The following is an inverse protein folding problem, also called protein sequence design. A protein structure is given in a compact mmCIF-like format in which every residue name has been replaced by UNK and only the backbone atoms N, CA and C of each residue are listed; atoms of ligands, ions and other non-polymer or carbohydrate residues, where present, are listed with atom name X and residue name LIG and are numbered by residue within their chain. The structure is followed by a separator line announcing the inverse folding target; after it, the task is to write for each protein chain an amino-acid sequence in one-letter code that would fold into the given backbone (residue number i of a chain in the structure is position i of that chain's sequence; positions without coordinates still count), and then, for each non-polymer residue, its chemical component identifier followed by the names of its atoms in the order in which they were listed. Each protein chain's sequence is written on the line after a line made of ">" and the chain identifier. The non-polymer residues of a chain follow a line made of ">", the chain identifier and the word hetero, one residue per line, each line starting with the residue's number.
data_IF_990855380803
#
_entry.id   IF_990855380803
#
_cell.length_a   1.000
_cell.length_b   1.000
_cell.length_c   1.000
_cell.angle_alpha   90.00
_cell.angle_beta   90.00
_cell.angle_gamma   90.00
#
_symmetry.space_group_name_H-M   'P 1'
#
loop_
_entity.id
_entity.type
_entity.pdbx_description
1 polymer ?
#
# COMPACT_ATOMS: atom_id res chain seq x y z
N UNK A 1 -48.44 -45.90 13.77
CA UNK A 1 -48.95 -44.95 13.30
C UNK A 1 -48.01 -44.12 12.55
N UNK A 2 -48.13 -43.28 11.30
CA UNK A 2 -47.04 -42.80 11.31
C UNK A 2 -47.58 -40.95 11.65
N UNK A 3 -46.48 -40.28 12.45
CA UNK A 3 -46.78 -39.01 13.27
C UNK A 3 -46.24 -37.83 11.83
N UNK A 4 -47.54 -37.66 11.31
CA UNK A 4 -47.53 -36.63 10.27
C UNK A 4 -47.65 -35.05 11.25
N UNK A 5 -46.32 -34.51 10.74
CA UNK A 5 -46.05 -33.06 11.47
C UNK A 5 -47.28 -31.94 10.87
N UNK A 6 -48.01 -31.62 12.17
CA UNK A 6 -49.16 -30.29 11.35
C UNK A 6 -48.41 -28.87 10.96
N UNK A 7 -48.97 -28.36 10.03
CA UNK A 7 -48.98 -27.40 9.49
C UNK A 7 -48.32 -26.05 10.79
N UNK A 8 -49.35 -26.14 11.29
CA UNK A 8 -48.70 -25.58 12.51
C UNK A 8 -47.43 -25.10 13.00
N UNK A 9 -46.85 -26.69 13.57
CA UNK A 9 -45.66 -27.20 14.30
C UNK A 9 -44.96 -26.51 12.85
N UNK A 10 -45.00 -26.70 11.49
CA UNK A 10 -44.09 -26.35 10.73
C UNK A 10 -44.00 -24.84 10.89
N UNK A 11 -44.72 -23.80 11.41
CA UNK A 11 -44.92 -22.29 11.46
C UNK A 11 -43.88 -22.01 12.34
N UNK A 12 -44.39 -22.81 13.96
CA UNK A 12 -43.46 -22.94 14.98
C UNK A 12 -42.03 -23.20 14.83
N UNK A 13 -41.67 -23.97 13.91
CA UNK A 13 -40.02 -24.38 13.64
C UNK A 13 -39.37 -23.28 12.94
N UNK A 14 -40.07 -23.00 11.63
CA UNK A 14 -39.76 -21.86 10.78
C UNK A 14 -39.32 -20.35 11.58
N UNK A 15 -40.16 -19.98 12.27
CA UNK A 15 -40.07 -19.27 13.46
C UNK A 15 -39.01 -19.00 14.13
N UNK A 16 -38.89 -20.14 14.95
CA UNK A 16 -37.44 -20.62 15.98
C UNK A 16 -36.38 -20.55 15.35
N UNK A 17 -35.91 -21.32 14.31
CA UNK A 17 -35.09 -21.34 13.42
C UNK A 17 -34.51 -20.15 12.81
N UNK A 18 -35.82 -19.05 12.37
CA UNK A 18 -35.15 -17.89 11.88
C UNK A 18 -34.96 -16.92 13.15
N UNK A 19 -35.29 -16.84 14.24
CA UNK A 19 -34.88 -15.95 15.41
C UNK A 19 -33.22 -16.80 15.81
N UNK A 20 -33.17 -18.10 15.81
CA UNK A 20 -31.91 -18.65 15.91
C UNK A 20 -30.63 -18.12 15.10
N UNK A 21 -30.74 -18.08 14.17
CA UNK A 21 -30.11 -17.61 12.88
C UNK A 21 -30.29 -16.37 12.90
N UNK A 22 -30.68 -15.76 13.54
CA UNK A 22 -30.55 -13.82 13.79
C UNK A 22 -29.09 -13.94 14.74
N UNK A 23 -29.35 -14.63 16.00
CA UNK A 23 -28.27 -14.76 16.95
C UNK A 23 -26.85 -15.33 16.81
N UNK A 24 -26.96 -16.29 16.13
CA UNK A 24 -25.53 -17.42 16.03
C UNK A 24 -25.25 -16.58 14.59
N UNK A 25 -25.72 -16.13 13.42
CA UNK A 25 -25.19 -15.57 12.64
C UNK A 25 -24.05 -14.79 12.71
N UNK A 26 -22.61 -15.23 12.61
CA UNK A 26 -21.29 -14.67 12.70
C UNK A 26 -21.26 -13.26 11.58
N UNK A 27 -21.58 -12.75 12.68
CA UNK A 27 -21.06 -11.07 11.78
C UNK A 27 -19.68 -11.03 11.33
N UNK A 28 -19.48 -11.22 9.81
CA UNK A 28 -18.22 -10.82 9.20
C UNK A 28 -17.59 -9.36 9.31
N UNK A 29 -17.21 -8.89 10.36
CA UNK A 29 -16.70 -7.71 10.32
C UNK A 29 -15.07 -7.98 9.30
N UNK A 30 -15.57 -7.23 7.90
CA UNK A 30 -14.13 -7.13 7.61
C UNK A 30 -13.27 -5.78 8.10
N UNK A 31 -11.53 -6.49 8.84
CA UNK A 31 -10.72 -5.60 8.97
C UNK A 31 -9.91 -4.65 7.99
N UNK A 32 -10.77 -3.73 7.49
CA UNK A 32 -10.57 -2.67 6.99
C UNK A 32 -8.75 -2.88 7.02
N UNK A 33 -8.36 -2.45 8.05
CA UNK A 33 -6.96 -1.87 8.85
C UNK A 33 -6.11 -2.69 8.35
N UNK A 34 -6.06 -3.99 9.21
CA UNK A 34 -5.13 -5.41 8.71
C UNK A 34 -5.23 -5.49 7.29
N UNK A 35 -6.27 -5.74 6.49
CA UNK A 35 -6.49 -5.64 5.13
C UNK A 35 -5.46 -4.75 4.47
N UNK A 36 -5.48 -3.58 4.79
CA UNK A 36 -4.43 -2.40 4.32
C UNK A 36 -3.30 -2.59 4.64
N UNK A 37 -2.89 -3.03 6.27
CA UNK A 37 -1.47 -3.18 6.31
C UNK A 37 -0.76 -4.29 5.43
N UNK A 38 -1.77 -5.37 5.08
CA UNK A 38 -1.38 -6.36 4.59
C UNK A 38 -1.04 -5.88 3.06
N UNK A 39 -1.74 -5.45 2.40
CA UNK A 39 -1.97 -5.11 0.59
C UNK A 39 -0.33 -3.86 0.93
N UNK A 40 -0.25 -3.23 1.94
CA UNK A 40 1.07 -1.91 1.70
C UNK A 40 2.33 -3.11 1.83
N UNK A 41 2.13 -3.87 3.02
CA UNK A 41 3.50 -4.78 3.10
C UNK A 41 3.48 -5.62 1.71
N UNK A 42 2.51 -6.13 1.00
CA UNK A 42 2.79 -6.91 -0.09
C UNK A 42 3.29 -6.26 -0.82
N UNK A 43 2.66 -4.97 -1.64
CA UNK A 43 3.42 -3.74 -2.02
C UNK A 43 4.78 -3.38 -1.84
N UNK A 44 5.29 -2.92 -0.68
CA UNK A 44 6.69 -3.28 -0.16
C UNK A 44 7.43 -4.07 -0.84
N UNK A 45 7.21 -5.68 -0.46
CA UNK A 45 7.75 -6.22 -1.04
C UNK A 45 8.23 -6.45 -2.43
N UNK A 46 6.93 -6.23 -3.24
CA UNK A 46 6.78 -6.19 -4.82
C UNK A 46 7.91 -4.84 -5.36
N UNK A 47 7.64 -3.78 -4.62
CA UNK A 47 8.40 -2.74 -4.84
C UNK A 47 10.26 -3.10 -5.00
N UNK A 48 10.53 -4.14 -3.70
CA UNK A 48 11.82 -4.29 -3.26
C UNK A 48 12.04 -5.24 -4.61
N UNK A 49 11.39 -6.24 -4.95
CA UNK A 49 11.66 -7.52 -5.79
C UNK A 49 11.88 -7.12 -7.30
N UNK A 50 11.19 -5.41 -7.60
CA UNK A 50 11.27 -4.66 -8.62
C UNK A 50 12.94 -4.21 -8.93
N UNK A 51 13.00 -3.51 -7.10
CA UNK A 51 14.61 -2.84 -7.41
C UNK A 51 15.86 -4.00 -7.64
N UNK A 52 15.39 -5.58 -7.17
CA UNK A 52 16.38 -6.69 -7.21
C UNK A 52 16.16 -6.85 -8.79
N UNK A 53 15.67 -7.27 -9.78
CA UNK A 53 15.33 -7.62 -11.09
C UNK A 53 15.71 -6.14 -12.00
N UNK A 54 15.68 -5.24 -11.41
CA UNK A 54 16.00 -3.85 -12.29
C UNK A 54 16.66 -3.11 -11.92
N UNK A 55 18.06 -3.13 -12.25
CA UNK A 55 19.26 -2.61 -11.08
C UNK A 55 19.49 -1.18 -12.06
N UNK A 56 19.04 -0.31 -11.34
CA UNK A 56 19.38 1.18 -11.98
C UNK A 56 21.29 1.55 -12.45
N UNK A 57 21.88 0.78 -11.86
CA UNK A 57 23.22 0.99 -12.29
C UNK A 57 23.58 1.88 -13.72
N UNK A 58 24.12 2.72 -14.12
CA UNK A 58 24.58 3.26 -15.64
C UNK A 58 25.72 4.06 -15.14
N UNK A 59 26.70 3.74 -15.64
CA UNK A 59 28.22 4.29 -15.66
C UNK A 59 28.22 5.58 -16.55
N UNK A 60 27.06 5.83 -17.58
CA UNK A 60 27.22 7.15 -18.39
C UNK A 60 26.05 7.73 -17.41
N UNK A 61 25.73 7.82 -16.58
CA UNK A 61 24.42 8.63 -15.75
C UNK A 61 24.92 9.12 -14.37
N UNK A 62 25.86 10.08 -13.65
CA UNK A 62 25.96 10.40 -12.59
C UNK A 62 24.46 10.15 -11.12
N UNK A 63 23.58 10.27 -11.58
CA UNK A 63 22.47 9.96 -11.21
C UNK A 63 21.64 9.27 -11.19
N UNK A 64 22.04 8.35 -11.72
CA UNK A 64 21.13 6.83 -11.49
C UNK A 64 20.83 6.42 -10.23
N UNK A 65 20.92 6.68 -9.41
CA UNK A 65 20.32 6.02 -8.05
C UNK A 65 19.26 6.45 -7.68
N UNK A 66 18.53 7.81 -8.43
CA UNK A 66 17.78 8.77 -8.38
C UNK A 66 16.67 7.99 -9.12
N UNK A 67 16.88 7.17 -9.83
CA UNK A 67 15.78 6.24 -10.57
C UNK A 67 15.05 5.12 -9.61
N UNK A 68 15.90 4.62 -8.60
CA UNK A 68 15.36 3.60 -7.93
C UNK A 68 13.75 3.17 -7.58
N UNK A 69 13.57 2.04 -7.90
CA UNK A 69 12.17 2.23 -7.47
C UNK A 69 11.45 2.10 -6.45
N UNK A 70 10.47 3.08 -6.27
CA UNK A 70 9.96 3.26 -4.61
C UNK A 70 8.65 3.18 -4.73
N UNK A 71 8.15 3.31 -3.16
CA UNK A 71 6.49 3.13 -3.01
C UNK A 71 6.53 4.54 -2.15
N UNK A 72 5.37 5.59 -3.03
CA UNK A 72 4.96 6.71 -2.35
C UNK A 72 3.53 7.06 -2.10
N UNK A 73 2.90 7.58 -1.03
CA UNK A 73 2.09 7.75 -0.50
C UNK A 73 2.11 9.57 -0.52
N UNK A 74 0.67 9.66 -1.54
CA UNK A 74 0.22 11.38 -2.04
C UNK A 74 -1.12 11.10 -1.67
N UNK A 75 -1.41 13.00 -1.71
CA UNK A 75 -2.84 13.28 -1.62
C UNK A 75 -2.84 14.44 -2.85
N UNK A 76 -3.42 14.18 -3.95
CA UNK A 76 -3.59 15.16 -5.05
C UNK A 76 -4.53 15.17 -5.32
N UNK A 77 -5.05 16.29 -6.10
CA UNK A 77 -5.98 16.77 -6.76
C UNK A 77 -6.55 15.25 -8.22
N UNK A 78 -5.02 14.82 -8.01
CA UNK A 78 -5.31 13.19 -9.42
C UNK A 78 -6.03 12.34 -8.74
N UNK A 79 -5.78 12.16 -7.07
CA UNK A 79 -6.21 11.24 -6.81
C UNK A 79 -7.73 11.55 -5.96
N UNK A 80 -7.96 12.63 -6.68
CA UNK A 80 -9.38 13.10 -5.68
C UNK A 80 -9.04 13.92 -4.10
N UNK A 81 -8.33 14.25 -3.97
CA UNK A 81 -7.76 14.76 -2.93
C UNK A 81 -7.73 13.34 -2.11
N UNK A 82 -7.50 12.45 -1.78
CA UNK A 82 -7.33 11.22 -1.24
C UNK A 82 -6.10 10.41 -0.55
N UNK A 83 -6.02 9.87 0.17
CA UNK A 83 -4.84 8.75 0.40
C UNK A 83 -4.65 8.15 0.03
N UNK A 84 -3.65 7.53 -1.21
CA UNK A 84 -3.48 6.95 -1.72
C UNK A 84 -1.83 6.55 -1.68
N UNK A 85 -1.59 5.15 -2.64
CA UNK A 85 0.40 5.56 -2.82
C UNK A 85 0.24 4.79 -4.17
N UNK A 86 1.52 4.65 -4.84
CA UNK A 86 1.59 3.79 -6.09
C UNK A 86 3.04 3.55 -6.01
N UNK A 87 3.14 2.96 -7.26
CA UNK A 87 4.74 1.84 -7.37
C UNK A 87 5.67 2.16 -8.66
N UNK A 88 6.37 3.27 -8.89
CA UNK A 88 7.13 3.36 -9.36
C UNK A 88 8.68 3.52 -9.73
N UNK A 89 9.46 4.03 -10.83
CA UNK A 89 10.77 4.34 -10.88
C UNK A 89 10.95 5.67 -11.84
N UNK A 90 12.00 6.78 -11.07
CA UNK A 90 12.21 8.09 -11.67
C UNK A 90 13.16 8.07 -12.68
N UNK A 91 12.70 7.28 -13.67
CA UNK A 91 13.92 7.16 -15.05
C UNK A 91 13.88 8.08 -16.47
N UNK A 92 13.00 8.50 -16.22
CA UNK A 92 12.63 9.58 -17.20
C UNK A 92 12.65 11.09 -17.17
N UNK A 93 13.24 12.13 -17.62
CA UNK A 93 13.51 13.42 -17.01
C UNK A 93 14.81 13.64 -16.25
N UNK A 94 14.60 14.36 -15.36
CA UNK A 94 15.66 14.85 -14.54
C UNK A 94 15.15 14.51 -12.84
N UNK A 95 14.94 13.35 -13.09
CA UNK A 95 14.80 12.49 -11.53
C UNK A 95 13.58 13.94 -10.58
N UNK A 96 12.28 14.13 -11.25
CA UNK A 96 12.08 15.21 -10.51
C UNK A 96 11.25 14.61 -9.24
N UNK A 97 11.32 13.43 -8.71
CA UNK A 97 11.01 12.95 -7.37
C UNK A 97 9.11 12.57 -7.96
N UNK A 98 9.38 12.41 -8.92
CA UNK A 98 7.71 11.78 -9.41
C UNK A 98 7.87 10.94 -10.69
N UNK A 99 6.95 10.57 -11.19
CA UNK A 99 6.72 9.62 -12.51
C UNK A 99 6.55 10.77 -13.84
N UNK A 100 7.40 10.93 -14.30
CA UNK A 100 7.25 11.94 -15.48
C UNK A 100 6.94 11.25 -16.94
N UNK A 101 6.33 9.30 -16.70
CA UNK A 101 5.22 8.99 -17.81
C UNK A 101 4.87 7.74 -17.25
N UNK A 102 3.65 7.41 -17.95
CA UNK A 102 3.16 6.42 -17.53
C UNK A 102 3.89 4.89 -17.68
N UNK A 103 5.28 4.87 -18.47
CA UNK A 103 5.76 3.91 -18.34
C UNK A 103 6.60 3.46 -17.52
N UNK A 104 6.81 4.39 -16.23
CA UNK A 104 7.59 4.37 -15.04
C UNK A 104 6.52 4.03 -13.77
N UNK A 105 5.39 4.37 -13.96
CA UNK A 105 4.65 2.76 -13.00
C UNK A 105 4.61 1.78 -13.20
N UNK A 106 4.95 0.94 -12.03
CA UNK A 106 4.90 -0.36 -12.34
C UNK A 106 3.69 -1.21 -12.41
N UNK A 107 3.55 -2.22 -13.22
CA UNK A 107 2.45 -2.86 -13.00
C UNK A 107 1.74 -3.12 -12.30
N UNK A 108 0.25 -3.75 -12.58
CA UNK A 108 -0.49 -4.05 -11.28
C UNK A 108 -0.26 -5.45 -10.66
N UNK A 109 0.24 -6.31 -10.02
CA UNK A 109 0.70 -7.66 -9.99
C UNK A 109 -0.91 -8.81 -9.88
N UNK A 110 -1.73 -8.11 -9.61
CA UNK A 110 -3.40 -8.79 -9.45
C UNK A 110 -3.91 -8.26 -10.85
N UNK A 111 -3.63 -7.32 -11.51
CA UNK A 111 -4.15 -7.00 -12.68
C UNK A 111 -3.67 -6.39 -13.50
N UNK A 112 -2.98 -7.17 -14.78
CA UNK A 112 -1.85 -6.62 -15.54
C UNK A 112 -1.99 -5.55 -16.99
N UNK A 113 -3.62 -5.40 -16.72
CA UNK A 113 -4.54 -4.09 -17.28
C UNK A 113 -4.03 -3.09 -17.24
N UNK A 114 -3.92 -3.17 -15.19
CA UNK A 114 -3.82 -1.71 -14.68
C UNK A 114 -2.24 -1.68 -13.86
N UNK A 115 -1.93 -0.17 -13.79
CA UNK A 115 -1.31 0.18 -13.08
C UNK A 115 -1.15 0.52 -11.34
N UNK A 116 0.14 0.66 -11.06
CA UNK A 116 0.28 0.78 -9.81
C UNK A 116 0.48 2.15 -9.06
N UNK A 117 -0.96 2.87 -9.32
CA UNK A 117 -1.00 4.20 -9.28
C UNK A 117 -3.08 4.12 -9.32
N UNK A 118 -3.20 5.00 -7.85
CA UNK A 118 -4.72 5.45 -8.13
C UNK A 118 -5.31 6.66 -8.44
N UNK A 119 -3.94 7.14 -9.49
CA UNK A 119 -4.06 8.81 -9.95
C UNK A 119 -2.71 9.35 -9.41
N UNK A 120 -2.62 10.03 -10.59
CA UNK A 120 -1.49 10.79 -10.95
C UNK A 120 -1.27 11.50 -11.96
N UNK A 121 -0.91 12.91 -12.11
CA UNK A 121 -0.60 13.55 -13.30
C UNK A 121 -0.14 13.09 -14.23
N UNK A 122 0.27 13.59 -15.82
CA UNK A 122 0.59 13.10 -16.84
C UNK A 122 -0.36 12.24 -17.25
N UNK A 123 -1.86 12.06 -16.94
CA UNK A 123 -2.52 11.82 -18.26
C UNK A 123 -3.56 10.44 -17.57
N UNK A 124 -3.65 10.08 -16.47
CA UNK A 124 -3.68 9.21 -15.68
C UNK A 124 -4.22 9.25 -14.39
N UNK A 125 -5.76 10.00 -14.26
CA UNK A 125 -6.28 11.04 -12.62
C UNK A 125 -7.18 8.86 -12.44
N UNK A 126 -7.62 9.35 -10.95
CA UNK A 126 -8.56 8.71 -10.86
C UNK A 126 -9.95 7.67 -11.27
N UNK A 127 -10.17 8.19 -12.73
CA UNK A 127 -11.34 7.94 -13.61
C UNK A 127 -10.86 7.42 -14.30
N UNK A 128 -9.41 6.77 -14.91
CA UNK A 128 -8.90 6.24 -15.41
C UNK A 128 -8.99 4.73 -15.58
N UNK A 129 -8.92 3.99 -16.32
CA UNK A 129 -9.59 2.86 -16.26
C UNK A 129 -8.52 1.91 -16.08
N UNK A 130 -6.67 2.53 -15.84
CA UNK A 130 -5.66 1.93 -15.90
C UNK A 130 -5.48 2.09 -14.12
N UNK A 131 -6.54 2.77 -13.42
CA UNK A 131 -5.90 3.12 -12.38
C UNK A 131 -6.49 2.10 -11.43
N UNK A 132 -5.38 1.41 -10.60
CA UNK A 132 -5.67 0.50 -9.37
C UNK A 132 -6.63 1.19 -8.39
N UNK A 133 -7.78 1.23 -8.41
CA UNK A 133 -8.56 1.85 -7.05
C UNK A 133 -8.59 1.15 -5.57
N UNK A 134 -7.71 -0.13 -5.73
CA UNK A 134 -7.57 -0.46 -4.24
C UNK A 134 -6.31 0.05 -3.62
N UNK A 135 -5.25 1.32 -4.47
CA UNK A 135 -4.50 1.79 -4.07
C UNK A 135 -5.01 3.20 -3.60
N UNK A 136 -6.06 3.46 -3.36
CA UNK A 136 -6.73 4.23 -2.58
C UNK A 136 -7.04 3.61 -1.16
N UNK A 137 -6.37 3.60 -0.61
CA UNK A 137 -6.42 3.17 0.76
C UNK A 137 -7.34 4.00 1.72
N UNK A 138 -7.91 5.29 1.71
CA UNK A 138 -8.59 6.55 2.44
C UNK A 138 -10.16 5.86 1.96
N UNK A 139 -10.53 5.12 0.71
CA UNK A 139 -11.99 5.15 0.47
C UNK A 139 -12.08 3.67 0.37
N UNK A 140 -11.15 3.08 0.05
CA UNK A 140 -10.71 0.98 -0.05
C UNK A 140 -11.10 0.58 1.60
N UNK A 141 -10.26 1.39 2.83
CA UNK A 141 -10.14 0.58 3.88
C UNK A 141 -9.60 1.88 4.90
N UNK A 142 -10.62 2.77 4.89
CA UNK A 142 -11.01 4.17 5.39
C UNK A 142 -9.79 4.55 6.19
N UNK A 143 -8.47 4.53 5.63
CA UNK A 143 -7.06 4.96 6.38
C UNK A 143 -7.10 6.65 6.34
N UNK A 144 -7.18 7.13 7.53
CA UNK A 144 -6.95 8.86 7.18
C UNK A 144 -5.53 8.72 7.28
N UNK A 145 -4.32 8.27 7.66
CA UNK A 145 -3.44 8.71 7.89
C UNK A 145 -2.36 8.00 7.88
N UNK A 146 -1.11 7.84 7.56
CA UNK A 146 -0.12 7.08 7.15
C UNK A 146 1.15 8.13 7.90
N UNK A 147 1.82 7.69 8.69
CA UNK A 147 2.81 8.13 9.54
C UNK A 147 4.34 7.06 9.43
N UNK A 148 5.28 7.93 8.70
CA UNK A 148 6.84 7.19 8.31
C UNK A 148 7.98 7.63 9.95
N UNK A 149 7.82 7.04 10.60
CA UNK A 149 9.32 6.46 11.86
C UNK A 149 10.48 5.91 12.40
N UNK A 150 11.09 6.83 13.12
CA UNK A 150 12.31 5.82 13.30
C UNK A 150 13.24 5.51 12.44
N UNK A 151 13.74 4.40 11.84
CA UNK A 151 14.73 4.20 10.32
C UNK A 151 14.29 5.01 9.21
N UNK A 152 13.24 5.56 8.82
CA UNK A 152 12.10 5.73 7.70
C UNK A 152 11.81 7.30 8.02
N UNK A 153 12.09 8.26 9.06
CA UNK A 153 12.08 9.67 9.26
C UNK A 153 12.71 10.59 8.77
N UNK A 154 12.58 11.44 8.02
CA UNK A 154 12.62 12.88 7.44
C UNK A 154 12.09 13.68 7.68
N UNK A 155 12.95 14.99 7.68
CA UNK A 155 12.20 16.28 8.08
C UNK A 155 11.38 16.83 7.33
N UNK A 156 9.99 17.03 7.39
CA UNK A 156 8.55 17.22 6.57
C UNK A 156 7.95 15.95 5.96
N UNK A 157 8.23 15.03 6.87
CA UNK A 157 7.25 14.15 6.73
C UNK A 157 7.91 13.13 5.37
N UNK A 158 8.04 12.04 6.10
CA UNK A 158 8.34 10.64 4.87
C UNK A 158 6.78 10.15 4.51
N UNK A 159 7.15 10.47 2.52
CA UNK A 159 6.00 9.73 2.35
C UNK A 159 6.84 8.27 0.94
N UNK A 160 7.97 8.50 1.27
CA UNK A 160 8.67 7.24 -0.02
C UNK A 160 9.49 6.47 1.01
N UNK A 161 9.00 4.73 0.63
CA UNK A 161 10.44 4.41 0.49
C UNK A 161 10.73 4.13 -0.46
N UNK A 162 12.22 3.59 -1.15
CA UNK A 162 12.44 3.00 -1.93
C UNK A 162 14.17 2.56 -1.65
N UNK A 163 14.10 1.09 -2.92
CA UNK A 163 15.32 0.11 -2.98
C UNK A 163 16.21 0.32 -3.62
N UNK A 164 17.29 -1.01 -3.12
CA UNK A 164 18.69 -0.52 -3.97
C UNK A 164 18.66 -2.32 -4.72
N UNK A 165 19.65 -2.28 -5.53
CA UNK A 165 19.58 -3.89 -6.16
C UNK A 165 19.91 -4.91 -5.40
N UNK A 166 20.18 -4.26 -4.19
CA UNK A 166 20.56 -5.89 -2.54
C UNK A 166 18.83 -6.02 -1.92
N UNK A 167 17.81 -5.04 -2.74
CA UNK A 167 16.66 -4.91 -1.61
C UNK A 167 17.21 -4.14 -0.16
N UNK A 168 18.05 -3.41 -0.18
CA UNK A 168 18.19 -2.72 0.95
C UNK A 168 17.25 -1.67 0.84
N UNK A 169 16.50 -1.05 2.34
CA UNK A 169 15.85 0.36 2.04
C UNK A 169 16.64 1.35 2.37
N UNK A 170 15.66 2.59 1.62
CA UNK A 170 16.48 3.81 1.88
C UNK A 170 15.18 4.77 2.07
N UNK A 171 15.00 5.77 2.89
CA UNK A 171 14.56 7.10 3.15
C UNK A 171 14.17 8.24 2.38
N UNK A 172 13.06 8.77 2.40
CA UNK A 172 12.52 9.73 1.97
C UNK A 172 12.88 10.03 0.09
N UNK A 173 12.43 10.85 -0.41
CA UNK A 173 12.90 10.96 -1.98
C UNK A 173 13.81 10.79 -2.35
N UNK A 174 14.24 10.22 -3.00
CA UNK A 174 15.64 10.16 -3.95
C UNK A 174 16.46 11.39 -5.14
N UNK A 175 15.32 12.07 -5.39
CA UNK A 175 15.40 13.48 -5.74
C UNK A 175 16.62 14.39 -5.54
N UNK A 176 16.73 14.37 -4.46
CA UNK A 176 17.41 15.06 -3.79
C UNK A 176 18.92 14.89 -3.38
N UNK A 177 19.08 13.24 -3.61
CA UNK A 177 20.17 12.72 -2.72
C UNK A 177 21.18 13.03 -3.58
N UNK A 178 22.54 13.30 -3.13
CA UNK A 178 24.01 13.42 -3.81
C UNK A 178 24.85 12.21 -4.30
N UNK A 179 24.43 11.67 -3.71
CA UNK A 179 25.17 9.81 -3.86
C UNK A 179 24.31 8.95 -3.83
N UNK A 180 24.36 7.47 -4.36
CA UNK A 180 23.79 6.28 -4.30
C UNK A 180 23.53 5.70 -2.89
N UNK A 181 24.09 6.06 -2.00
CA UNK A 181 24.34 5.36 0.03
C UNK A 181 23.33 6.42 0.72
N UNK A 182 23.23 7.62 0.32
CA UNK A 182 22.72 8.46 1.06
C UNK A 182 21.17 8.36 1.30
N UNK A 183 21.10 8.64 2.90
CA UNK A 183 19.55 7.72 3.31
C UNK A 183 19.42 6.35 3.35
N UNK A 184 20.16 5.54 3.22
CA UNK A 184 20.16 4.06 3.46
C UNK A 184 19.68 4.09 4.83
N UNK A 185 18.69 3.11 5.08
CA UNK A 185 18.08 2.69 6.47
C UNK A 185 19.19 1.97 7.28
N UNK A 186 19.67 2.46 8.73
CA UNK A 186 20.19 1.61 9.35
C UNK A 186 19.62 1.66 10.90
N UNK A 187 18.33 1.93 10.75
CA UNK A 187 17.29 1.64 11.64
C UNK A 187 15.75 0.84 11.10
N UNK A 188 15.39 0.06 11.98
CA UNK A 188 13.76 -0.31 11.41
C UNK A 188 12.82 0.82 11.19
N UNK A 189 12.41 1.34 10.41
CA UNK A 189 11.29 1.88 9.77
C UNK A 189 10.03 1.46 10.37
N UNK A 190 9.13 2.04 10.98
CA UNK A 190 8.32 2.18 11.71
C UNK A 190 6.84 3.00 10.59
N UNK A 191 5.78 2.55 9.76
CA UNK A 191 4.92 2.35 8.83
C UNK A 191 3.50 2.71 9.68
N UNK A 192 3.32 3.17 10.30
CA UNK A 192 1.81 3.33 11.32
C UNK A 192 0.44 3.93 10.47
N UNK A 193 -0.06 3.27 10.19
CA UNK A 193 -1.77 3.52 9.16
C UNK A 193 -2.84 3.88 10.58
N UNK A 194 -3.60 4.90 10.28
CA UNK A 194 -4.78 5.03 11.20
C UNK A 194 -6.13 5.17 11.06
N UNK A 195 -6.75 4.08 10.74
CA UNK A 195 -8.46 4.20 10.76
C UNK A 195 -8.57 5.24 11.02
N UNK A 196 -10.13 5.48 10.39
CA UNK A 196 -10.83 6.57 10.78
C UNK A 196 -11.02 6.39 12.14
N UNK A 197 -11.40 5.14 12.23
CA UNK A 197 -12.11 4.67 14.08
C UNK A 197 -11.31 4.83 15.01
N UNK A 198 -9.92 5.42 14.52
CA UNK A 198 -8.65 5.41 15.90
C UNK A 198 -7.94 4.57 15.89
N UNK A 199 -8.07 3.18 15.18
CA UNK A 199 -7.09 1.61 15.24
C UNK A 199 -6.07 2.66 14.72
N UNK A 200 -5.17 1.53 15.24
CA UNK A 200 -3.97 1.19 14.41
C UNK A 200 -2.77 0.21 13.94
N UNK A 201 -2.77 0.17 12.95
CA UNK A 201 -1.65 -0.82 12.87
C UNK A 201 -0.07 -0.55 12.16
N UNK A 202 0.83 -0.83 12.57
CA UNK A 202 2.26 -0.58 12.19
C UNK A 202 3.18 -1.87 11.11
N UNK A 203 3.74 -1.20 9.63
CA UNK A 203 4.02 -2.52 9.18
C UNK A 203 5.85 -1.94 9.46
N UNK A 204 6.54 -2.66 9.61
CA UNK A 204 7.92 -2.47 10.42
C UNK A 204 8.64 -2.91 9.03
N UNK A 205 9.63 -2.67 8.32
CA UNK A 205 11.16 -2.53 7.22
C UNK A 205 12.07 -2.69 8.00
N UNK A 206 12.91 -3.66 7.86
CA UNK A 206 14.16 -3.90 8.40
C UNK A 206 15.24 -3.52 7.83
N UNK A 207 16.44 -2.82 8.36
CA UNK A 207 17.34 -2.09 7.17
C UNK A 207 18.16 -3.41 6.63
N UNK A 208 18.70 -3.25 5.71
CA UNK A 208 19.83 -4.00 5.15
C UNK A 208 19.25 -5.45 4.45
N UNK A 209 18.17 -5.72 4.94
CA UNK A 209 17.26 -6.95 4.28
C UNK A 209 15.92 -6.18 3.24
N UNK A 210 15.25 -5.09 4.22
CA UNK A 210 13.78 -4.79 3.58
C UNK A 210 12.95 -5.62 4.19
N UNK A 211 13.36 -6.50 5.10
CA UNK A 211 12.50 -7.10 5.60
C UNK A 211 10.77 -6.38 5.68
N UNK A 212 10.21 -7.44 5.84
CA UNK A 212 8.52 -6.58 6.02
C UNK A 212 7.94 -7.31 7.24
N UNK A 213 7.53 -6.53 8.56
CA UNK A 213 6.67 -7.15 9.12
C UNK A 213 5.60 -6.36 9.56
N UNK A 214 4.28 -7.03 9.98
CA UNK A 214 3.01 -6.36 10.82
C UNK A 214 3.23 -6.44 11.71
N UNK A 215 2.74 -5.51 12.94
CA UNK A 215 2.54 -5.62 14.07
C UNK A 215 1.29 -4.80 14.87
N UNK A 216 0.62 -4.70 16.13
CA UNK A 216 -0.14 -3.56 16.78
C UNK A 216 -1.27 -2.93 15.96
N UNK A 217 -1.46 -4.32 14.74
CA UNK A 217 -3.40 -3.92 14.69
C UNK A 217 -4.63 -4.14 15.80
N UNK A 218 -4.79 -2.86 15.85
CA UNK A 218 -5.77 -2.69 17.27
C UNK A 218 -5.58 -1.72 17.60
N UNK A 219 -7.07 -1.10 18.51
CA UNK A 219 -6.89 -0.07 19.50
C UNK A 219 -5.87 0.08 20.78
#
# INVERSE_FOLDING_TARGET
>A
MKKAFTLFEIVVVIIVIGIMVAFVAPKFSRDDLRLAADQIATHIRYTQHLAMIDDKYDPGNADWYKAKWRIFFSKTNFTNNKLTYMVFQDKSGESTGNPNSISEIAKNPNNNAKLMTAGYSGGLDYTDKRASKELNIEDTYNINTIKFKNGCSVQGGATTLSFDELGRPYKGNPTSQKSPYQNIMTEQCNITLTHKNGSTCTINVEPETGYVTIKDCGK
#
